data_IF_512453936723
#
_entry.id   IF_512453936723
#
_cell.length_a   1.000
_cell.length_b   1.000
_cell.length_c   1.000
_cell.angle_alpha   90.00
_cell.angle_beta   90.00
_cell.angle_gamma   90.00
#
_symmetry.space_group_name_H-M   'P 1'
#
loop_
_entity.id
_entity.type
_entity.pdbx_description
1 polymer ?
#
# COMPACT_ATOMS: atom_id res chain seq x y z
N UNK A 1 11.97 17.65 19.45
CA UNK A 1 10.72 17.12 19.30
C UNK A 1 10.97 15.88 19.12
N UNK A 2 10.90 14.34 20.09
CA UNK A 2 11.62 13.82 20.01
C UNK A 2 10.58 12.19 19.67
N UNK A 3 9.45 12.63 19.15
CA UNK A 3 8.39 11.58 18.32
C UNK A 3 8.17 11.83 16.64
N UNK A 4 8.41 10.37 16.43
CA UNK A 4 7.71 10.95 14.67
C UNK A 4 6.73 11.62 14.75
N UNK A 5 6.42 11.80 13.88
CA UNK A 5 5.18 12.48 12.93
C UNK A 5 4.18 11.33 13.11
N UNK A 6 2.61 11.83 13.14
CA UNK A 6 1.33 10.93 13.05
C UNK A 6 1.71 9.81 11.88
N UNK A 7 1.79 10.62 10.49
CA UNK A 7 1.96 10.15 9.21
C UNK A 7 2.96 8.97 9.25
N UNK A 8 4.45 9.29 9.75
CA UNK A 8 5.41 8.39 9.97
C UNK A 8 5.68 7.36 11.15
N UNK A 9 4.73 7.51 11.64
CA UNK A 9 4.15 6.27 12.84
C UNK A 9 3.01 5.43 12.06
N UNK A 10 2.37 5.87 11.47
CA UNK A 10 1.14 5.25 10.65
C UNK A 10 1.96 4.12 9.71
N UNK A 11 2.74 4.80 8.82
CA UNK A 11 3.43 4.38 8.08
C UNK A 11 4.77 3.23 8.46
N UNK A 12 5.23 3.61 9.60
CA UNK A 12 5.88 2.17 10.42
C UNK A 12 5.21 1.10 10.81
N UNK A 13 4.04 1.03 11.41
CA UNK A 13 2.62 0.69 11.60
C UNK A 13 2.58 -0.42 10.18
N UNK A 14 2.38 0.29 9.17
CA UNK A 14 1.82 -0.27 8.32
C UNK A 14 3.05 -1.31 7.85
N UNK A 15 4.10 -1.36 7.59
CA UNK A 15 5.85 -1.79 7.70
C UNK A 15 5.52 -2.78 8.54
N UNK A 16 5.15 -2.52 10.24
CA UNK A 16 4.89 -3.74 11.17
C UNK A 16 3.95 -4.46 10.69
N UNK A 17 2.70 -4.13 9.97
CA UNK A 17 1.44 -5.05 10.11
C UNK A 17 1.81 -6.42 8.43
N UNK A 18 2.44 -5.76 8.05
CA UNK A 18 2.88 -6.39 6.24
C UNK A 18 4.38 -7.22 6.98
N UNK A 19 4.81 -6.75 7.98
CA UNK A 19 5.89 -8.08 8.04
C UNK A 19 5.39 -9.08 8.87
N UNK A 20 3.90 -8.75 10.39
CA UNK A 20 3.61 -9.57 10.39
C UNK A 20 2.85 -10.44 9.77
N UNK A 21 1.96 -9.78 8.74
CA UNK A 21 1.57 -10.57 7.73
C UNK A 21 1.98 -11.62 7.54
N UNK A 22 3.40 -11.37 6.57
CA UNK A 22 4.78 -12.14 5.82
C UNK A 22 4.76 -13.21 6.62
N UNK A 23 4.92 -13.01 8.18
CA UNK A 23 5.32 -14.35 9.45
C UNK A 23 3.94 -14.88 9.13
N UNK A 24 2.58 -14.76 8.95
CA UNK A 24 1.61 -15.88 9.12
C UNK A 24 0.92 -15.48 10.64
N UNK A 25 1.40 -14.22 11.26
CA UNK A 25 1.16 -14.31 12.59
C UNK A 25 -0.28 -14.04 12.76
N UNK A 26 -1.09 -15.31 13.69
CA UNK A 26 -2.35 -15.47 13.29
C UNK A 26 -3.40 -13.97 14.17
N UNK A 27 -2.99 -13.62 14.88
CA UNK A 27 -3.78 -12.24 15.61
C UNK A 27 -2.61 -11.16 15.32
N UNK A 28 -3.62 -10.21 15.23
CA UNK A 28 -2.37 -8.54 15.80
C UNK A 28 -4.05 -7.71 16.63
N UNK A 29 -3.52 -7.71 17.70
CA UNK A 29 -4.58 -6.46 18.60
C UNK A 29 -3.74 -4.96 18.19
N UNK A 30 -5.06 -4.70 17.09
CA UNK A 30 -4.97 -3.35 16.97
C UNK A 30 -5.77 -2.44 18.37
N UNK A 31 -5.38 -1.37 19.23
CA UNK A 31 -6.13 -0.87 19.83
C UNK A 31 -6.42 0.22 19.69
N UNK A 32 -7.55 0.95 19.04
CA UNK A 32 -7.67 2.78 18.46
C UNK A 32 -8.91 3.08 18.19
N UNK A 33 -9.75 2.87 19.12
CA UNK A 33 -10.93 3.80 19.66
C UNK A 33 -10.25 5.41 19.62
N UNK A 34 -11.33 5.70 19.87
CA UNK A 34 -10.86 7.62 19.77
C UNK A 34 -10.62 7.81 20.76
N UNK A 35 -9.12 8.66 21.04
CA UNK A 35 -8.80 9.18 22.50
C UNK A 35 -7.59 8.14 23.39
N UNK A 36 -7.25 7.18 22.72
CA UNK A 36 -6.71 6.05 23.20
C UNK A 36 -5.05 6.24 23.27
N UNK A 37 -4.97 7.70 22.42
CA UNK A 37 -3.16 7.98 22.51
C UNK A 37 -2.51 8.36 21.01
N UNK A 38 -2.63 9.61 21.11
CA UNK A 38 -1.00 9.60 19.65
C UNK A 38 -0.49 8.89 19.63
N UNK A 39 0.44 8.36 18.71
CA UNK A 39 -0.02 8.96 17.22
C UNK A 39 -1.04 7.64 16.55
N UNK A 40 -1.25 6.70 17.54
CA UNK A 40 -1.82 5.34 17.16
C UNK A 40 -3.21 5.22 16.73
N UNK A 41 -4.24 6.30 17.12
CA UNK A 41 -5.31 6.43 17.34
C UNK A 41 -6.28 6.27 15.92
N UNK A 42 -7.14 5.52 15.29
CA UNK A 42 -7.73 6.07 13.88
C UNK A 42 -8.51 7.35 13.76
N UNK A 43 -9.52 7.53 14.98
CA UNK A 43 -9.76 9.09 14.73
C UNK A 43 -9.31 9.64 15.89
N UNK A 44 -9.15 11.30 15.51
CA UNK A 44 -8.91 12.19 16.16
C UNK A 44 -10.54 12.75 16.66
N UNK A 45 -10.01 13.91 17.69
CA UNK A 45 -11.08 14.59 18.21
C UNK A 45 -12.25 14.66 16.96
N UNK A 46 -13.46 14.51 17.22
CA UNK A 46 -14.59 14.98 16.24
C UNK A 46 -14.20 14.44 15.40
N UNK A 47 -14.49 12.97 15.90
CA UNK A 47 -14.20 11.68 14.47
C UNK A 47 -13.42 11.79 13.41
N UNK A 48 -12.23 12.70 12.96
CA UNK A 48 -11.88 12.69 11.85
C UNK A 48 -11.05 11.62 11.87
N UNK A 49 -10.84 10.82 10.45
CA UNK A 49 -9.74 10.19 10.26
C UNK A 49 -8.46 10.28 10.23
N UNK A 50 -7.66 9.41 10.81
CA UNK A 50 -6.16 9.87 11.12
C UNK A 50 -5.37 9.38 10.15
N UNK A 51 -4.10 9.11 9.64
CA UNK A 51 -3.19 8.49 8.77
C UNK A 51 -2.98 7.12 9.03
N UNK A 52 -3.34 6.95 10.62
CA UNK A 52 -3.45 5.70 10.33
C UNK A 52 -4.65 4.60 10.23
N UNK A 53 -6.16 5.40 10.31
CA UNK A 53 -7.02 4.90 9.40
C UNK A 53 -6.88 4.71 8.12
N UNK A 54 -5.93 5.23 7.18
CA UNK A 54 -5.96 5.49 6.05
C UNK A 54 -4.75 4.30 5.67
N UNK A 55 -4.01 3.50 6.71
CA UNK A 55 -3.41 2.41 6.55
C UNK A 55 -4.76 1.50 6.76
N UNK A 56 -5.43 1.44 7.61
CA UNK A 56 -6.31 0.33 7.82
C UNK A 56 -7.12 0.43 6.42
N UNK A 57 -7.58 1.17 5.94
CA UNK A 57 -8.19 1.24 4.78
C UNK A 57 -7.88 1.33 3.58
N UNK A 58 -6.08 1.12 3.54
CA UNK A 58 -5.70 0.78 2.34
C UNK A 58 -5.43 -0.91 2.28
N UNK A 59 -4.73 -1.32 4.05
CA UNK A 59 -4.96 -2.49 3.79
C UNK A 59 -5.99 -3.38 4.14
N UNK A 60 -7.25 -2.74 3.78
CA UNK A 60 -8.45 -3.84 3.40
C UNK A 60 -8.82 -3.83 1.75
N UNK A 61 -8.17 -3.60 1.22
CA UNK A 61 -8.32 -3.63 -0.58
C UNK A 61 -6.92 -5.08 -0.35
N UNK A 62 -7.05 -5.79 0.12
CA UNK A 62 -5.86 -6.65 0.39
C UNK A 62 -6.61 -8.18 -0.10
N UNK A 63 -6.31 -8.80 -0.96
CA UNK A 63 -6.96 -10.40 -1.02
C UNK A 63 -6.42 -11.08 0.43
N UNK A 64 -7.25 -12.01 0.32
CA UNK A 64 -7.30 -13.16 1.97
C UNK A 64 -6.02 -13.90 1.92
N UNK A 65 -5.54 -14.67 0.75
CA UNK A 65 -4.22 -15.75 0.66
C UNK A 65 -3.24 -14.48 0.62
N UNK A 66 -1.88 -14.89 1.13
CA UNK A 66 -0.66 -14.72 1.62
C UNK A 66 -0.11 -14.89 0.26
N UNK A 67 0.54 -14.43 -0.94
CA UNK A 67 1.84 -14.90 -1.60
C UNK A 67 3.22 -15.10 -1.84
N UNK A 68 3.76 -15.52 -1.06
CA UNK A 68 5.23 -15.68 -0.45
C UNK A 68 5.83 -14.79 -1.87
N UNK A 69 6.64 -13.69 -1.61
CA UNK A 69 7.37 -12.62 -2.62
C UNK A 69 9.04 -13.31 -1.62
N UNK A 70 9.96 -13.72 -2.93
CA UNK A 70 11.36 -13.53 -2.18
C UNK A 70 11.72 -12.20 -2.79
N UNK A 71 11.03 -10.80 -2.66
CA UNK A 71 11.88 -9.56 -2.71
C UNK A 71 11.05 -8.42 -1.07
N UNK A 72 11.77 -8.57 -0.80
CA UNK A 72 11.97 -7.18 0.29
C UNK A 72 12.96 -6.37 -0.39
N UNK A 73 12.91 -5.26 -1.11
CA UNK A 73 14.08 -4.14 -1.39
C UNK A 73 13.92 -2.84 -0.48
N UNK A 74 14.54 -3.20 0.36
CA UNK A 74 15.18 -1.55 1.15
C UNK A 74 15.44 -0.66 0.13
N UNK A 75 14.60 0.98 0.29
CA UNK A 75 13.49 1.39 1.05
C UNK A 75 12.18 0.64 0.97
N UNK A 76 11.83 0.10 0.04
CA UNK A 76 10.15 -0.55 -0.20
C UNK A 76 9.65 -2.12 0.30
N UNK A 77 9.11 -2.16 1.45
CA UNK A 77 8.60 -2.92 1.56
C UNK A 77 7.27 -3.32 0.46
N UNK A 78 7.59 -4.98 0.26
CA UNK A 78 6.53 -5.32 -0.88
C UNK A 78 5.33 -6.50 -0.18
N UNK A 79 4.32 -6.74 -0.18
CA UNK A 79 3.87 -7.84 0.24
C UNK A 79 2.85 -7.91 -1.06
N UNK A 80 2.41 -9.50 -1.07
CA UNK A 80 1.38 -9.67 -2.30
C UNK A 80 -0.05 -10.22 -1.64
N UNK A 81 -0.98 -10.18 -1.89
CA UNK A 81 -2.07 -11.23 -1.74
C UNK A 81 -2.74 -11.35 -2.73
N UNK A 82 -3.35 -13.00 -2.61
CA UNK A 82 -4.16 -13.48 -3.63
C UNK A 82 -5.73 -14.03 -3.58
N UNK A 83 -6.80 -13.33 -4.25
CA UNK A 83 -8.06 -13.84 -3.94
C UNK A 83 -8.08 -15.39 -3.96
N UNK A 84 -8.88 -16.24 -3.54
CA UNK A 84 -9.54 -17.78 -3.57
C UNK A 84 -9.28 -18.42 -5.16
N UNK A 85 -9.81 -17.82 -6.24
CA UNK A 85 -9.94 -18.21 -7.41
C UNK A 85 -8.27 -17.73 -8.19
N UNK A 86 -7.60 -17.52 -7.64
CA UNK A 86 -6.58 -16.66 -8.08
C UNK A 86 -6.85 -16.08 -9.91
N UNK A 87 -7.62 -15.19 -9.59
CA UNK A 87 -8.26 -13.86 -10.82
C UNK A 87 -7.56 -12.57 -10.09
N UNK A 88 -7.21 -12.68 -8.94
CA UNK A 88 -7.18 -11.72 -8.32
C UNK A 88 -5.66 -11.11 -7.90
N UNK A 89 -4.80 -10.17 -7.92
CA UNK A 89 -3.61 -10.08 -6.68
C UNK A 89 -3.16 -8.68 -6.46
N UNK A 90 -3.47 -8.55 -5.19
CA UNK A 90 -3.08 -7.43 -4.69
C UNK A 90 -1.39 -7.00 -4.06
N UNK A 91 -0.74 -6.29 -4.49
CA UNK A 91 0.05 -5.63 -4.35
C UNK A 91 0.30 -5.05 -3.28
N UNK A 92 1.05 -4.85 -2.31
CA UNK A 92 1.07 -3.58 -1.30
C UNK A 92 2.63 -3.32 -1.30
N UNK A 93 2.86 -1.88 -1.51
CA UNK A 93 4.12 -1.27 -1.43
C UNK A 93 3.99 -0.09 -0.25
N UNK A 94 4.95 0.02 0.59
CA UNK A 94 5.46 0.87 1.45
C UNK A 94 6.65 1.73 1.31
N UNK A 95 7.00 2.67 0.82
CA UNK A 95 7.97 3.60 0.44
C UNK A 95 8.32 4.23 1.44
N UNK A 96 9.30 3.72 2.58
CA UNK A 96 9.84 3.84 3.86
C UNK A 96 10.75 5.49 3.86
N UNK A 97 11.02 5.51 2.46
CA UNK A 97 11.95 6.99 1.93
C UNK A 97 11.13 8.17 1.59
N UNK A 98 12.07 9.40 2.04
CA UNK A 98 11.51 10.88 1.53
C UNK A 98 11.52 11.01 0.19
N UNK A 99 12.10 10.29 -0.85
CA UNK A 99 12.33 9.94 -2.38
C UNK A 99 11.43 9.08 -2.83
N UNK A 100 10.63 9.66 -4.45
CA UNK A 100 10.22 9.18 -5.16
C UNK A 100 11.04 7.41 -5.34
N UNK A 101 9.91 6.32 -5.39
CA UNK A 101 10.77 5.33 -6.18
C UNK A 101 9.64 4.74 -7.43
N UNK A 102 10.28 3.90 -8.40
CA UNK A 102 9.87 2.96 -9.11
C UNK A 102 9.23 1.87 -9.12
N UNK A 103 8.79 1.11 -8.82
CA UNK A 103 8.35 -0.07 -8.90
C UNK A 103 7.83 -0.99 -10.63
N UNK A 104 8.79 -1.47 -10.95
CA UNK A 104 7.98 -2.33 -11.90
C UNK A 104 7.53 -3.61 -11.64
N UNK A 105 6.12 -3.94 -12.17
CA UNK A 105 5.77 -4.73 -11.80
C UNK A 105 5.35 -6.22 -13.22
N UNK A 106 5.65 -7.40 -13.21
CA UNK A 106 5.71 -8.00 -14.32
C UNK A 106 5.72 -9.52 -14.13
N UNK A 107 5.21 -10.19 -15.10
CA UNK A 107 4.85 -11.64 -14.61
C UNK A 107 6.37 -12.46 -15.16
N UNK A 108 6.72 -13.33 -14.75
CA UNK A 108 8.08 -13.85 -14.74
C UNK A 108 7.91 -14.92 -16.10
N UNK A 109 6.71 -15.35 -16.42
CA UNK A 109 6.20 -16.50 -17.10
C UNK A 109 7.11 -16.79 -18.95
N UNK A 110 8.14 -16.40 -18.77
CA UNK A 110 9.04 -16.60 -20.24
C UNK A 110 8.67 -17.72 -20.87
N UNK A 111 7.84 -18.57 -20.66
CA UNK A 111 7.90 -20.28 -21.68
C UNK A 111 6.41 -19.97 -22.38
N UNK A 112 6.00 -19.19 -22.15
CA UNK A 112 5.13 -18.84 -23.61
C UNK A 112 4.59 -17.65 -24.10
N UNK A 113 5.53 -16.54 -23.55
CA UNK A 113 5.64 -15.10 -24.14
C UNK A 113 4.00 -14.26 -24.15
N UNK A 114 2.58 -15.14 -22.98
CA UNK A 114 1.79 -14.59 -23.05
C UNK A 114 1.58 -14.79 -21.86
N UNK A 115 1.99 -13.89 -20.95
CA UNK A 115 1.14 -13.59 -19.38
C UNK A 115 -0.47 -13.11 -19.16
N UNK A 116 -1.03 -14.13 -18.47
CA UNK A 116 -2.51 -13.33 -18.28
C UNK A 116 -2.02 -12.11 -17.24
N UNK A 117 -1.08 -12.01 -16.93
CA UNK A 117 -0.83 -10.46 -16.32
C UNK A 117 -0.55 -8.77 -16.70
N UNK A 118 -0.84 -8.56 -16.82
CA UNK A 118 -0.53 -6.67 -17.56
C UNK A 118 0.87 -6.53 -16.68
N UNK A 119 1.57 -5.74 -17.46
CA UNK A 119 2.71 -5.32 -17.04
C UNK A 119 2.40 -3.72 -16.49
N UNK A 120 3.19 -3.87 -15.32
CA UNK A 120 2.79 -2.18 -14.92
C UNK A 120 3.62 -1.65 -14.34
N UNK A 121 4.31 0.41 -14.26
CA UNK A 121 5.06 0.50 -13.35
C UNK A 121 4.22 1.87 -12.70
N UNK A 122 4.98 1.55 -11.32
CA UNK A 122 3.94 2.24 -10.60
C UNK A 122 4.86 3.23 -9.71
N UNK A 123 4.40 4.83 -9.34
CA UNK A 123 5.55 5.74 -8.97
C UNK A 123 4.96 5.55 -7.43
N UNK A 124 5.94 5.12 -6.37
CA UNK A 124 5.75 5.28 -5.17
C UNK A 124 6.62 6.58 -4.52
N UNK A 125 5.69 7.40 -4.13
CA UNK A 125 6.41 8.82 -3.57
C UNK A 125 6.93 8.76 -2.07
N UNK A 126 7.51 9.36 -1.93
CA UNK A 126 8.47 9.17 -0.41
C UNK A 126 7.12 9.49 0.29
N UNK A 127 7.94 8.29 1.57
CA UNK A 127 7.08 8.28 2.62
C UNK A 127 5.44 8.15 2.57
N UNK A 128 5.23 6.65 0.94
CA UNK A 128 3.88 6.55 1.09
C UNK A 128 3.76 4.93 1.15
N UNK A 129 2.00 4.74 0.86
CA UNK A 129 1.93 3.34 0.95
C UNK A 129 0.90 3.04 -0.38
N UNK A 130 1.45 2.12 -1.30
CA UNK A 130 0.58 2.09 -2.61
C UNK A 130 -0.04 0.41 -2.42
N UNK A 131 -1.51 0.20 -3.19
CA UNK A 131 -2.06 -0.79 -3.40
C UNK A 131 -2.39 -1.26 -4.57
N UNK A 132 -1.69 -1.91 -5.17
CA UNK A 132 -1.99 -2.18 -6.94
C UNK A 132 -2.98 -3.74 -6.63
N UNK A 133 -4.05 -3.72 -7.61
CA UNK A 133 -4.82 -4.69 -7.40
C UNK A 133 -4.74 -5.08 -9.14
N UNK A 134 -4.16 -6.61 -9.43
CA UNK A 134 -3.78 -6.81 -10.52
C UNK A 134 -5.52 -7.69 -10.82
N UNK A 135 -5.69 -8.11 -12.01
CA UNK A 135 -6.73 -8.92 -12.30
C UNK A 135 -6.25 -9.61 -13.78
N UNK A 136 -6.45 -11.12 -13.56
CA UNK A 136 -6.12 -11.77 -14.51
C UNK A 136 -6.70 -11.44 -15.73
N UNK A 137 -5.86 -11.70 -17.17
CA UNK A 137 -6.51 -11.52 -18.15
C UNK A 137 -7.16 -10.00 -18.15
N UNK A 138 -7.31 -9.19 -17.28
CA UNK A 138 -7.98 -7.91 -17.01
C UNK A 138 -7.59 -6.65 -17.57
N UNK A 139 -7.18 -6.75 -19.34
CA UNK A 139 -6.81 -5.87 -19.33
C UNK A 139 -7.29 -4.37 -19.35
N UNK A 140 -6.95 -3.39 -18.32
CA UNK A 140 -7.37 -1.91 -18.53
C UNK A 140 -8.68 -2.03 -17.21
N UNK A 141 -8.53 -3.03 -15.85
CA UNK A 141 -9.10 -3.19 -15.26
C UNK A 141 -8.35 -3.05 -13.59
N UNK A 142 -7.27 -2.85 -14.12
CA UNK A 142 -5.94 -3.06 -13.15
C UNK A 142 -6.33 -1.90 -11.85
N UNK A 143 -6.25 -1.42 -10.50
CA UNK A 143 -6.43 -0.24 -10.14
C UNK A 143 -5.20 -0.29 -8.69
N UNK A 144 -5.22 1.17 -8.50
CA UNK A 144 -4.05 1.50 -7.34
C UNK A 144 -4.83 2.57 -6.58
N UNK A 145 -4.84 2.31 -5.07
CA UNK A 145 -5.01 3.37 -4.26
C UNK A 145 -3.68 3.65 -3.07
N UNK A 146 -3.80 4.86 -3.51
CA UNK A 146 -2.20 5.49 -2.69
C UNK A 146 -2.73 6.35 -1.77
N UNK A 147 -1.49 6.03 -0.39
CA UNK A 147 -1.98 7.31 0.48
C UNK A 147 -0.40 7.79 0.97
N UNK A 148 -0.17 9.13 0.91
CA UNK A 148 1.05 9.83 1.36
C UNK A 148 1.22 9.83 3.00
N UNK A 149 2.20 9.96 3.48
CA UNK A 149 2.00 9.99 5.19
C UNK A 149 2.93 11.28 5.15
N UNK A 150 1.99 12.00 6.08
CA UNK A 150 2.74 13.28 6.33
C UNK A 150 3.58 13.48 7.06
N UNK A 151 4.67 14.07 6.79
CA UNK A 151 6.01 13.83 7.52
C UNK A 151 5.98 15.03 8.81
N UNK A 152 5.19 16.02 8.23
CA UNK A 152 4.67 16.92 9.68
C UNK A 152 3.80 16.39 10.98
N UNK A 153 3.62 17.40 11.87
CA UNK A 153 2.64 16.89 12.79
C UNK A 153 1.28 17.38 12.95
N UNK A 154 0.71 17.62 10.92
CA UNK A 154 -0.49 17.59 11.02
C UNK A 154 -1.44 16.85 11.16
N UNK A 155 -2.20 16.96 11.73
CA UNK A 155 -3.97 16.05 11.89
C UNK A 155 -4.69 15.86 10.80
N UNK A 156 -4.38 16.86 9.92
CA UNK A 156 -5.22 16.36 8.58
C UNK A 156 -4.48 15.07 7.91
N UNK A 157 -5.62 14.25 7.46
CA UNK A 157 -5.09 12.99 6.85
C UNK A 157 -5.04 13.28 5.63
N UNK A 158 -4.49 12.89 4.57
CA UNK A 158 -4.61 13.02 3.17
C UNK A 158 -5.85 12.05 2.86
N UNK A 159 -5.99 12.56 1.59
CA UNK A 159 -7.70 11.00 1.03
C UNK A 159 -6.45 9.94 0.54
N UNK A 160 -7.19 9.14 0.40
CA UNK A 160 -6.77 7.53 -0.26
C UNK A 160 -6.84 8.18 -2.27
N UNK A 161 -5.70 7.93 -2.94
CA UNK A 161 -5.87 8.54 -4.50
C UNK A 161 -5.77 7.37 -5.05
N UNK A 162 -7.58 7.49 -5.80
CA UNK A 162 -7.48 6.10 -6.22
C UNK A 162 -7.46 5.87 -7.86
N UNK A 163 -6.85 5.14 -8.73
CA UNK A 163 -6.53 5.13 -10.08
C UNK A 163 -6.78 3.93 -10.94
N UNK A 164 -7.31 3.98 -12.04
CA UNK A 164 -7.23 2.77 -13.08
C UNK A 164 -6.47 2.26 -13.71
N UNK A 165 -5.46 1.69 -13.21
CA UNK A 165 -4.32 1.24 -14.33
C UNK A 165 -4.33 0.46 -15.28
N UNK A 166 -3.63 1.36 -16.79
CA UNK A 166 -3.64 0.41 -17.64
C UNK A 166 -4.44 0.75 -18.61
N UNK A 167 -5.01 2.60 -18.77
CA UNK A 167 -5.42 3.57 -19.85
C UNK A 167 -4.06 4.61 -19.96
N UNK A 168 -3.16 4.45 -18.92
CA UNK A 168 -2.31 5.92 -18.95
C UNK A 168 -1.09 5.46 -19.20
N UNK A 169 -0.36 6.61 -19.94
CA UNK A 169 0.82 6.29 -20.44
C UNK A 169 1.88 6.85 -19.82
N UNK A 170 1.72 7.75 -18.81
CA UNK A 170 2.81 8.98 -17.94
C UNK A 170 2.93 8.12 -16.50
N UNK A 171 3.95 6.82 -16.61
CA UNK A 171 4.69 6.62 -15.00
C UNK A 171 5.05 7.55 -14.26
N UNK A 172 5.41 8.93 -14.94
CA UNK A 172 5.96 9.86 -14.39
C UNK A 172 4.82 10.87 -13.49
N UNK A 173 3.55 10.64 -13.78
CA UNK A 173 2.17 11.66 -13.56
C UNK A 173 2.54 11.82 -11.95
N UNK A 174 3.05 12.76 -11.67
CA UNK A 174 3.07 12.77 -10.09
C UNK A 174 2.01 13.03 -9.29
N UNK A 175 0.74 12.81 -9.52
CA UNK A 175 -0.84 12.62 -8.71
C UNK A 175 -1.02 11.70 -8.52
N UNK A 176 -0.72 10.76 -9.33
CA UNK A 176 -1.20 8.78 -9.36
C UNK A 176 -0.35 8.19 -9.52
N UNK A 177 -0.80 6.83 -8.74
CA UNK A 177 0.43 5.66 -8.92
C UNK A 177 0.34 5.34 -10.21
N UNK A 178 -0.61 4.81 -11.02
CA UNK A 178 -1.33 4.58 -12.90
C UNK A 178 -1.96 5.16 -13.06
#
# INVERSE_FOLDING_TARGET
QLAPSRGLAALWWADTLGTLMNQQVSYVAFSSVAGAGTPYSLFAAGQQPTPMFRVMELFSRLQRNLVPLEAQRDPVSVYATQDDSHSTVSLLFINKSPTTQLAQISAQNSLFMISPWTSLDVSLKGYSMVVVTLHRNGSGSDEAYSFIAPANNDASTGLVVHAICGNKTDALANALPC
#
